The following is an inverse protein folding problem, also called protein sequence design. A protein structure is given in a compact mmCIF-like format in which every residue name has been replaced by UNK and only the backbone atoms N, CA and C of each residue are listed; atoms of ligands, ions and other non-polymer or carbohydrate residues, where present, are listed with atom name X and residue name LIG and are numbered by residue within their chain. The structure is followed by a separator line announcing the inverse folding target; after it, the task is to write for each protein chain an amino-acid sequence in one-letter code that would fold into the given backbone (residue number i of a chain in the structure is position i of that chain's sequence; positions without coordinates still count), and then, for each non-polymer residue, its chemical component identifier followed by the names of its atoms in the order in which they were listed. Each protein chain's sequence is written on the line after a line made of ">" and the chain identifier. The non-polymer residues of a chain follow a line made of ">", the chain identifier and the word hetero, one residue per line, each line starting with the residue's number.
data_IF_658667172875
#
_entry.id   IF_658667172875
#
_cell.length_a   1.000
_cell.length_b   1.000
_cell.length_c   1.000
_cell.angle_alpha   90.00
_cell.angle_beta   90.00
_cell.angle_gamma   90.00
#
_symmetry.space_group_name_H-M   'P 1'
#
loop_
_entity.id
_entity.type
_entity.pdbx_description
1 polymer ?
#
# COMPACT_ATOMS: atom_id res chain seq x y z
N UNK A 1 26.13 -14.74 -8.24
CA UNK A 1 25.51 -13.68 -7.92
C UNK A 1 25.07 -12.79 -9.51
N UNK A 2 24.58 -12.73 -10.18
CA UNK A 2 23.89 -12.80 -11.29
C UNK A 2 23.61 -11.22 -11.50
N UNK A 3 24.50 -10.19 -12.50
CA UNK A 3 24.52 -9.33 -12.95
C UNK A 3 23.71 -8.67 -13.98
N UNK A 4 22.28 -7.71 -13.57
CA UNK A 4 21.59 -7.71 -14.84
C UNK A 4 22.26 -5.97 -15.23
N UNK A 5 22.48 -5.81 -16.60
CA UNK A 5 22.54 -4.63 -17.01
C UNK A 5 21.00 -3.87 -17.10
N UNK A 6 20.39 -2.74 -16.94
CA UNK A 6 19.81 -2.52 -17.74
C UNK A 6 19.13 -0.89 -18.10
N UNK A 7 18.18 -0.92 -19.02
CA UNK A 7 18.09 0.52 -19.40
C UNK A 7 16.66 0.50 -19.81
N UNK A 8 16.21 2.25 -19.84
CA UNK A 8 15.12 2.77 -20.09
C UNK A 8 15.54 3.23 -21.36
N UNK A 9 15.10 2.97 -22.41
CA UNK A 9 15.34 3.90 -23.73
C UNK A 9 15.32 5.22 -24.18
N UNK A 10 16.08 5.64 -24.63
CA UNK A 10 15.97 7.08 -24.58
C UNK A 10 16.33 7.82 -23.57
N UNK A 11 15.75 9.19 -23.66
CA UNK A 11 15.78 10.16 -22.46
C UNK A 11 14.43 11.07 -22.83
N UNK A 12 13.88 12.14 -21.64
CA UNK A 12 12.64 12.61 -21.47
C UNK A 12 12.86 13.79 -22.92
N UNK A 13 14.16 14.41 -23.05
CA UNK A 13 14.11 15.34 -24.26
C UNK A 13 14.79 14.87 -25.86
N UNK A 14 14.56 13.58 -25.87
CA UNK A 14 14.72 13.08 -26.59
C UNK A 14 13.62 13.04 -28.50
N UNK A 15 13.96 13.66 -29.58
CA UNK A 15 13.17 14.42 -30.52
C UNK A 15 12.54 13.46 -30.98
N UNK A 16 11.11 13.35 -30.67
CA UNK A 16 10.57 12.30 -31.60
C UNK A 16 9.67 11.21 -30.71
N UNK A 17 10.47 11.09 -29.57
CA UNK A 17 10.08 9.93 -29.25
C UNK A 17 9.40 9.94 -28.25
N UNK A 18 7.99 9.75 -28.71
CA UNK A 18 6.86 10.10 -27.61
C UNK A 18 5.84 9.32 -28.03
N UNK A 19 4.78 9.42 -27.61
CA UNK A 19 3.26 9.12 -27.90
C UNK A 19 2.55 10.20 -29.32
N UNK A 20 1.62 9.57 -30.20
CA UNK A 20 1.45 10.29 -31.35
C UNK A 20 -0.13 10.94 -30.81
N UNK A 21 0.32 12.20 -30.82
CA UNK A 21 -0.43 13.70 -30.41
C UNK A 21 -1.87 13.44 -30.24
N UNK A 22 -2.74 12.75 -31.62
CA UNK A 22 -3.76 12.47 -31.91
C UNK A 22 -4.66 11.21 -31.08
N UNK A 23 -3.80 10.41 -30.48
CA UNK A 23 -3.87 9.66 -29.64
C UNK A 23 -4.09 9.65 -27.98
N UNK A 24 -2.64 10.37 -27.84
CA UNK A 24 -2.24 10.66 -26.46
C UNK A 24 -2.08 12.18 -26.32
N UNK A 25 -3.19 12.78 -26.02
CA UNK A 25 -3.22 14.35 -26.24
C UNK A 25 -1.91 14.88 -25.24
N UNK A 26 -0.91 14.33 -24.37
CA UNK A 26 0.05 14.63 -23.44
C UNK A 26 1.11 13.84 -24.22
N UNK A 27 1.21 13.74 -25.46
CA UNK A 27 2.67 13.22 -25.73
C UNK A 27 3.30 12.62 -25.32
N UNK A 28 3.22 11.77 -24.26
CA UNK A 28 3.94 10.98 -23.55
C UNK A 28 5.31 10.69 -24.02
N UNK A 29 6.19 10.66 -23.10
CA UNK A 29 7.77 10.52 -23.78
C UNK A 29 8.02 8.94 -23.58
N UNK A 30 8.56 8.34 -24.46
CA UNK A 30 9.01 6.89 -24.86
C UNK A 30 9.55 6.40 -23.25
N UNK A 31 10.57 7.79 -23.45
CA UNK A 31 11.18 7.21 -21.83
C UNK A 31 10.64 7.41 -20.61
N UNK A 32 9.42 7.68 -20.50
CA UNK A 32 8.39 7.76 -19.46
C UNK A 32 7.97 6.27 -19.29
N UNK A 33 7.57 5.56 -19.89
CA UNK A 33 7.04 4.28 -20.06
C UNK A 33 7.90 3.19 -19.96
N UNK A 34 9.37 3.66 -20.57
CA UNK A 34 10.25 2.45 -20.35
C UNK A 34 10.57 2.64 -18.78
N UNK A 35 11.12 3.57 -18.22
CA UNK A 35 10.94 3.88 -16.83
C UNK A 35 10.37 3.31 -15.82
N UNK A 36 9.07 3.79 -16.17
CA UNK A 36 7.96 3.13 -15.12
C UNK A 36 7.91 1.51 -15.25
N UNK A 37 8.56 0.92 -16.56
CA UNK A 37 8.52 -0.82 -16.34
C UNK A 37 9.46 -0.95 -15.63
N UNK A 38 10.55 -0.13 -15.98
CA UNK A 38 12.22 -0.76 -15.88
C UNK A 38 12.29 -0.71 -13.82
N UNK A 39 11.74 0.11 -13.54
CA UNK A 39 11.32 0.87 -12.05
C UNK A 39 10.44 -0.24 -11.25
N UNK A 40 9.54 -1.13 -11.57
CA UNK A 40 8.43 -1.87 -11.47
C UNK A 40 9.30 -3.06 -11.62
N UNK A 41 10.18 -3.43 -12.37
CA UNK A 41 11.17 -4.35 -12.37
C UNK A 41 12.19 -4.50 -11.62
N UNK A 42 12.93 -3.47 -11.39
CA UNK A 42 13.39 -3.45 -10.20
C UNK A 42 13.33 -3.50 -8.65
N UNK A 43 11.74 -3.42 -8.77
CA UNK A 43 11.43 -3.04 -7.03
C UNK A 43 10.91 -4.95 -7.10
N UNK A 44 10.77 -5.95 -7.91
CA UNK A 44 10.44 -7.14 -7.93
C UNK A 44 11.69 -8.02 -7.97
N UNK A 45 12.40 -7.48 -8.23
CA UNK A 45 13.65 -8.30 -8.59
C UNK A 45 14.51 -7.95 -6.99
N UNK A 46 14.27 -7.23 -6.47
CA UNK A 46 14.64 -7.05 -5.22
C UNK A 46 14.03 -7.83 -3.92
N UNK A 47 13.43 -8.34 -4.24
CA UNK A 47 12.91 -9.60 -3.38
C UNK A 47 13.62 -11.03 -3.67
N UNK A 48 14.72 -10.36 -4.63
CA UNK A 48 15.72 -11.62 -4.94
C UNK A 48 16.87 -11.84 -4.95
N UNK A 49 17.53 -13.04 -4.02
CA UNK A 49 19.03 -12.96 -3.86
C UNK A 49 19.81 -13.22 -5.02
N UNK A 50 21.26 -13.40 -5.06
CA UNK A 50 21.94 -13.58 -5.83
C UNK A 50 21.80 -12.90 -7.52
N UNK A 51 21.49 -11.27 -6.96
CA UNK A 51 21.11 -10.65 -8.19
C UNK A 51 21.78 -8.60 -7.78
N UNK A 52 22.16 -8.74 -8.67
CA UNK A 52 22.83 -7.08 -9.06
C UNK A 52 22.12 -6.64 -9.92
N UNK A 53 21.64 -5.40 -9.83
CA UNK A 53 21.19 -4.20 -11.04
C UNK A 53 22.29 -3.54 -11.76
N UNK A 54 22.21 -3.03 -12.68
CA UNK A 54 23.09 -1.56 -12.69
C UNK A 54 22.12 -0.86 -13.82
N UNK A 55 21.78 0.28 -13.12
CA UNK A 55 20.91 1.22 -14.70
C UNK A 55 22.20 1.88 -14.96
N UNK A 56 21.84 1.72 -16.44
CA UNK A 56 22.89 2.43 -17.46
C UNK A 56 22.12 3.76 -17.99
N UNK A 57 21.29 3.93 -17.86
CA UNK A 57 20.51 5.33 -18.09
C UNK A 57 20.82 6.23 -16.97
N UNK A 58 20.20 7.55 -17.49
CA UNK A 58 19.99 8.46 -16.22
C UNK A 58 18.61 8.40 -15.77
N UNK A 59 18.55 7.47 -14.44
CA UNK A 59 17.51 7.51 -13.76
C UNK A 59 16.81 8.73 -13.54
N UNK A 60 16.92 10.07 -13.70
CA UNK A 60 15.98 11.16 -13.67
C UNK A 60 15.62 11.19 -15.28
N UNK A 61 16.19 10.52 -16.07
CA UNK A 61 15.29 11.21 -17.14
C UNK A 61 15.98 12.44 -17.95
N UNK A 62 16.55 13.08 -16.90
CA UNK A 62 16.76 15.04 -17.82
C UNK A 62 18.31 14.36 -18.47
N UNK A 63 18.93 13.19 -18.22
CA UNK A 63 20.63 13.39 -19.32
C UNK A 63 20.45 12.59 -19.80
N UNK A 64 21.20 12.85 -21.60
CA UNK A 64 20.71 11.59 -22.23
C UNK A 64 22.31 11.34 -21.83
N UNK A 65 22.70 9.55 -21.59
CA UNK A 65 23.41 8.98 -21.47
C UNK A 65 23.54 8.02 -22.91
N UNK A 66 24.34 8.66 -23.63
CA UNK A 66 25.18 8.13 -25.09
C UNK A 66 24.89 6.34 -25.22
N UNK A 67 24.59 5.94 -26.27
CA UNK A 67 24.51 4.82 -26.47
C UNK A 67 26.53 3.79 -26.05
N UNK A 68 26.89 4.01 -26.26
CA UNK A 68 28.56 4.03 -26.19
C UNK A 68 28.53 4.18 -24.61
N UNK A 69 28.29 5.11 -24.27
CA UNK A 69 28.51 5.12 -22.19
C UNK A 69 27.89 4.06 -21.91
N UNK A 70 26.55 3.60 -22.30
CA UNK A 70 25.81 2.76 -21.97
C UNK A 70 26.10 0.93 -22.25
N UNK A 71 26.71 0.74 -23.31
CA UNK A 71 27.48 -0.32 -23.00
C UNK A 71 28.84 -0.01 -22.93
N UNK A 72 29.45 1.12 -22.29
CA UNK A 72 30.82 0.31 -21.40
C UNK A 72 30.30 0.42 -20.08
N UNK A 73 29.11 1.04 -19.63
CA UNK A 73 29.38 1.10 -18.13
C UNK A 73 28.74 -1.32 -18.05
N UNK A 74 28.17 -1.34 -18.77
CA UNK A 74 27.68 -3.09 -18.87
C UNK A 74 28.87 -3.52 -18.98
N UNK A 75 29.67 -3.13 -20.22
CA UNK A 75 30.72 -3.83 -20.22
C UNK A 75 31.97 -3.71 -19.25
N UNK A 76 32.47 -2.55 -18.64
CA UNK A 76 33.02 -3.06 -17.34
C UNK A 76 32.67 -3.26 -16.34
N UNK A 77 31.32 -3.63 -15.97
CA UNK A 77 30.79 -3.99 -14.70
C UNK A 77 30.77 -5.82 -15.07
N UNK A 78 31.13 -6.05 -16.00
CA UNK A 78 30.82 -7.21 -16.43
C UNK A 78 29.49 -8.03 -16.12
N UNK A 79 28.74 -7.43 -16.59
CA UNK A 79 27.08 -7.74 -16.86
C UNK A 79 27.33 -8.91 -17.60
N UNK A 80 25.78 -10.28 -16.64
CA UNK A 80 25.86 -11.37 -17.25
C UNK A 80 24.60 -11.28 -18.23
N UNK A 81 23.89 -10.21 -17.96
CA UNK A 81 22.77 -10.19 -19.36
C UNK A 81 22.51 -8.34 -19.09
N UNK A 82 22.40 -8.03 -20.42
CA UNK A 82 21.63 -6.93 -20.95
C UNK A 82 20.57 -6.63 -21.32
N UNK A 83 19.65 -5.76 -20.49
CA UNK A 83 17.90 -5.41 -21.25
C UNK A 83 17.84 -4.16 -21.37
N UNK A 84 17.47 -4.48 -22.43
CA UNK A 84 16.67 -2.42 -22.98
C UNK A 84 15.88 -2.47 -23.14
N UNK A 85 14.71 -1.40 -22.85
CA UNK A 85 13.03 -1.41 -22.30
C UNK A 85 12.82 -0.22 -23.30
N UNK A 86 11.93 -0.19 -24.22
CA UNK A 86 11.57 0.54 -25.47
C UNK A 86 10.02 0.34 -25.52
N UNK A 87 9.52 1.33 -26.39
CA UNK A 87 8.37 1.08 -26.89
C UNK A 87 8.59 1.77 -28.78
N UNK A 88 8.12 0.69 -29.41
CA UNK A 88 7.80 0.95 -30.79
C UNK A 88 7.08 2.13 -31.29
N UNK A 89 7.61 2.61 -32.74
CA UNK A 89 6.42 3.08 -33.44
C UNK A 89 6.88 3.14 -34.93
N UNK A 90 5.83 3.68 -36.12
CA UNK A 90 6.15 3.64 -37.46
C UNK A 90 4.64 3.20 -37.93
N UNK A 91 3.98 2.94 -37.24
CA UNK A 91 2.43 2.98 -37.77
C UNK A 91 1.20 3.58 -38.25
N UNK A 92 1.95 4.85 -37.85
CA UNK A 92 1.33 6.12 -37.88
C UNK A 92 -0.26 6.45 -37.24
N UNK A 93 -0.96 5.99 -36.42
CA UNK A 93 -2.24 5.65 -35.63
C UNK A 93 -2.93 4.36 -36.45
N UNK A 94 -2.14 3.91 -37.26
CA UNK A 94 -3.36 1.97 -37.60
C UNK A 94 -3.38 1.52 -36.10
N UNK A 95 -3.97 0.43 -36.61
CA UNK A 95 -4.53 -0.64 -35.01
C UNK A 95 -3.74 -1.78 -35.37
N UNK A 96 -2.41 -1.96 -35.70
CA UNK A 96 -1.11 -2.79 -35.17
C UNK A 96 -0.38 -2.61 -34.44
N UNK A 97 0.63 -3.41 -33.98
CA UNK A 97 1.38 -2.83 -32.98
C UNK A 97 1.72 -4.54 -32.20
N UNK A 98 1.81 -4.85 -30.95
CA UNK A 98 2.01 -5.35 -30.44
C UNK A 98 3.61 -5.26 -29.16
N UNK A 99 4.28 -6.31 -28.70
CA UNK A 99 5.30 -6.35 -28.41
C UNK A 99 6.49 -7.76 -29.51
N UNK A 100 7.62 -6.61 -29.39
CA UNK A 100 8.82 -7.20 -30.37
C UNK A 100 10.34 -7.08 -29.32
N UNK A 101 10.66 -8.39 -29.35
CA UNK A 101 11.89 -8.80 -28.74
C UNK A 101 12.81 -8.48 -30.00
N UNK A 102 13.83 -8.12 -29.58
CA UNK A 102 15.49 -7.74 -30.77
C UNK A 102 16.32 -8.05 -29.91
N UNK A 103 17.07 -9.00 -30.89
CA UNK A 103 19.13 -9.17 -30.46
C UNK A 103 19.66 -8.82 -31.57
N UNK A 104 20.81 -8.67 -31.13
CA UNK A 104 21.79 -8.94 -32.51
C UNK A 104 21.02 -9.64 -33.92
N UNK A 105 21.66 -9.39 -35.01
CA UNK A 105 21.66 -10.19 -36.19
C UNK A 105 22.42 -11.38 -36.42
N UNK A 106 23.89 -11.19 -35.21
CA UNK A 106 24.67 -12.38 -34.94
C UNK A 106 25.05 -13.21 -33.78
N UNK A 107 23.21 -13.03 -33.10
CA UNK A 107 23.09 -13.53 -31.89
C UNK A 107 23.31 -15.00 -31.86
N UNK A 108 23.92 -15.66 -30.82
CA UNK A 108 24.16 -17.07 -30.32
C UNK A 108 23.23 -17.70 -30.07
N UNK A 109 23.02 -19.13 -29.96
CA UNK A 109 21.20 -19.63 -29.20
C UNK A 109 21.19 -19.02 -28.02
N UNK A 110 22.43 -19.26 -27.16
CA UNK A 110 21.11 -18.77 -25.75
C UNK A 110 21.07 -17.34 -25.48
N UNK A 111 21.57 -16.54 -26.33
CA UNK A 111 21.10 -14.56 -26.48
C UNK A 111 19.37 -15.05 -27.22
N UNK A 112 19.28 -16.19 -28.58
CA UNK A 112 18.08 -16.37 -28.86
C UNK A 112 16.86 -16.86 -27.80
N UNK A 113 17.34 -17.62 -27.15
CA UNK A 113 16.62 -18.30 -25.73
C UNK A 113 15.99 -16.90 -25.27
N UNK A 114 16.83 -16.16 -23.99
CA UNK A 114 16.42 -15.15 -23.29
C UNK A 114 15.87 -14.18 -24.39
N UNK A 115 16.14 -14.10 -25.50
CA UNK A 115 14.99 -13.28 -26.29
C UNK A 115 13.25 -14.18 -26.26
N UNK A 116 13.50 -15.37 -26.40
CA UNK A 116 12.12 -16.13 -26.64
C UNK A 116 11.17 -16.15 -25.12
N UNK A 117 11.91 -16.45 -24.32
CA UNK A 117 11.47 -16.42 -22.55
C UNK A 117 11.31 -14.87 -22.46
N UNK A 118 11.81 -14.09 -22.66
CA UNK A 118 11.50 -12.19 -21.95
C UNK A 118 10.06 -11.78 -23.06
N UNK A 119 10.02 -12.32 -24.18
CA UNK A 119 8.76 -12.54 -24.85
C UNK A 119 7.89 -13.28 -24.66
N UNK A 120 7.83 -14.59 -24.45
CA UNK A 120 6.38 -15.34 -24.11
C UNK A 120 6.20 -14.51 -22.74
N UNK A 121 6.91 -14.72 -21.86
CA UNK A 121 6.56 -14.56 -20.62
C UNK A 121 6.05 -12.57 -20.41
N UNK A 122 6.63 -11.81 -21.22
CA UNK A 122 6.00 -10.52 -21.60
C UNK A 122 4.57 -10.35 -21.89
N UNK A 123 3.82 -11.45 -23.38
CA UNK A 123 2.96 -11.63 -23.47
C UNK A 123 1.85 -12.50 -22.64
N UNK A 124 2.33 -13.57 -21.94
CA UNK A 124 1.46 -14.39 -20.62
C UNK A 124 1.07 -13.37 -19.93
N UNK A 125 1.35 -12.42 -19.55
CA UNK A 125 1.41 -11.05 -18.66
C UNK A 125 0.80 -9.63 -19.07
N UNK A 126 0.73 -9.25 -20.47
CA UNK A 126 0.09 -8.63 -20.76
C UNK A 126 -0.55 -8.30 -21.94
N UNK A 127 -1.17 -9.93 -22.01
CA UNK A 127 -1.61 -9.80 -23.54
C UNK A 127 -1.20 -9.19 -24.28
N UNK A 128 -0.74 -7.95 -24.96
CA UNK A 128 -0.28 -7.20 -26.15
C UNK A 128 0.77 -8.33 -27.29
N UNK A 129 0.02 -9.03 -27.61
CA UNK A 129 1.18 -10.06 -28.89
C UNK A 129 0.75 -9.20 -29.85
N UNK A 130 -0.32 -8.41 -30.18
CA UNK A 130 -0.13 -7.48 -31.44
C UNK A 130 -0.31 -8.74 -32.86
N UNK A 131 0.03 -8.17 -33.65
CA UNK A 131 0.00 -8.16 -35.00
C UNK A 131 1.06 -8.44 -35.89
N UNK A 132 2.12 -8.50 -35.27
CA UNK A 132 3.57 -8.55 -35.91
C UNK A 132 3.89 -10.17 -36.79
N UNK A 133 3.82 -10.36 -37.49
CA UNK A 133 4.73 -11.81 -38.10
C UNK A 133 5.59 -12.38 -37.47
N UNK A 134 7.10 -11.62 -37.04
CA UNK A 134 7.97 -12.23 -36.43
C UNK A 134 8.67 -11.10 -34.98
N UNK A 135 8.01 -11.65 -34.10
CA UNK A 135 8.31 -10.50 -32.86
C UNK A 135 9.25 -11.02 -32.26
N UNK A 136 9.95 -12.04 -32.59
CA UNK A 136 11.69 -12.52 -32.31
C UNK A 136 12.40 -12.03 -33.25
N UNK A 137 12.18 -10.57 -33.24
CA UNK A 137 13.43 -10.20 -34.71
C UNK A 137 14.91 -9.94 -34.00
N UNK A 138 15.52 -9.93 -35.21
CA UNK A 138 17.11 -9.34 -35.18
C UNK A 138 17.59 -7.79 -35.62
N UNK A 139 17.99 -6.90 -34.70
CA UNK A 139 18.42 -6.13 -35.56
C UNK A 139 19.89 -5.32 -35.15
N UNK A 140 21.05 -4.63 -35.69
CA UNK A 140 22.02 -4.24 -35.29
C UNK A 140 21.92 -3.06 -34.56
N UNK A 141 21.31 -3.41 -33.25
CA UNK A 141 20.89 -2.13 -32.45
C UNK A 141 22.26 -2.04 -31.42
N UNK A 142 23.12 -1.02 -31.22
CA UNK A 142 24.03 -0.39 -30.95
C UNK A 142 24.29 -1.44 -29.44
N UNK A 143 23.54 -1.32 -29.00
CA UNK A 143 23.29 -2.16 -27.14
C UNK A 143 23.75 -3.33 -27.21
N UNK A 144 22.52 -3.92 -28.58
CA UNK A 144 22.86 -5.26 -28.74
C UNK A 144 24.09 -5.95 -29.18
N UNK A 145 24.55 -5.08 -30.43
CA UNK A 145 25.73 -5.37 -31.07
C UNK A 145 27.36 -5.17 -30.54
N UNK A 146 26.86 -4.40 -29.44
CA UNK A 146 28.56 -3.66 -28.86
C UNK A 146 28.53 -4.42 -27.22
N UNK A 147 28.36 -5.04 -26.61
CA UNK A 147 28.17 -6.04 -25.73
C UNK A 147 28.16 -6.77 -25.82
N UNK A 148 29.48 -7.37 -24.51
CA UNK A 148 30.20 -8.41 -23.75
C UNK A 148 29.29 -9.73 -23.98
N UNK A 149 28.18 -9.59 -23.46
CA UNK A 149 26.90 -10.47 -22.83
C UNK A 149 25.97 -10.61 -23.71
N UNK A 150 25.23 -11.53 -23.54
CA UNK A 150 23.65 -11.55 -23.99
C UNK A 150 22.99 -10.09 -23.73
N UNK A 151 22.25 -9.59 -25.16
CA UNK A 151 21.62 -9.02 -24.85
C UNK A 151 20.08 -8.58 -25.65
N UNK A 152 19.38 -8.55 -24.98
CA UNK A 152 17.69 -8.36 -25.50
C UNK A 152 17.58 -6.77 -25.26
N UNK A 153 16.79 -6.19 -26.49
CA UNK A 153 15.72 -4.81 -27.02
C UNK A 153 14.36 -5.20 -26.78
N UNK A 154 13.67 -4.52 -26.09
CA UNK A 154 12.48 -5.37 -26.15
C UNK A 154 11.45 -3.64 -26.30
N UNK A 155 10.59 -4.32 -27.57
CA UNK A 155 9.66 -2.83 -27.78
C UNK A 155 8.12 -3.85 -27.10
N UNK A 156 8.03 -2.34 -25.75
CA UNK A 156 6.73 -3.00 -25.69
C UNK A 156 5.36 -2.52 -26.01
N UNK A 157 5.49 -2.70 -26.94
CA UNK A 157 3.52 -1.97 -27.47
C UNK A 157 4.01 -0.44 -28.41
N UNK A 158 3.28 -0.07 -29.39
CA UNK A 158 3.61 0.64 -30.26
C UNK A 158 2.98 2.19 -29.49
N UNK A 159 3.55 3.19 -29.59
CA UNK A 159 3.47 4.44 -29.14
C UNK A 159 2.66 5.86 -30.08
N UNK A 160 2.06 4.78 -31.07
CA UNK A 160 1.52 5.10 -32.26
C UNK A 160 0.72 4.61 -32.67
N UNK A 161 0.10 3.20 -32.42
CA UNK A 161 -1.41 2.65 -32.10
C UNK A 161 -2.01 2.87 -31.72
N UNK A 162 -3.50 2.56 -32.48
CA UNK A 162 -4.96 3.15 -32.21
C UNK A 162 -5.44 2.21 -30.86
N UNK A 163 -4.13 0.88 -31.38
CA UNK A 163 -4.58 -0.44 -30.29
C UNK A 163 -3.67 -0.54 -29.05
N UNK A 164 -2.51 -0.10 -29.01
CA UNK A 164 -1.32 -0.79 -28.08
C UNK A 164 -1.35 0.75 -27.18
N UNK A 165 -1.39 2.32 -27.73
CA UNK A 165 -1.19 3.16 -27.17
C UNK A 165 -2.26 3.80 -25.79
N UNK A 166 -3.40 3.21 -25.71
CA UNK A 166 -4.04 3.10 -24.72
C UNK A 166 -3.86 2.07 -23.61
N UNK A 167 -3.54 0.72 -23.80
CA UNK A 167 -3.20 -0.35 -23.27
C UNK A 167 -1.72 0.35 -22.52
N UNK A 168 -0.26 0.93 -23.04
CA UNK A 168 0.73 1.53 -22.53
C UNK A 168 0.85 2.28 -21.86
N UNK A 169 -0.21 3.43 -21.31
CA UNK A 169 -0.20 4.45 -20.85
C UNK A 169 -0.76 4.13 -19.61
N UNK A 170 -1.16 2.69 -19.38
CA UNK A 170 -1.98 2.45 -18.37
C UNK A 170 -1.02 1.69 -17.27
N UNK A 171 -0.85 2.03 -15.67
CA UNK A 171 -0.20 1.08 -14.67
C UNK A 171 -0.21 0.07 -14.49
N UNK A 172 -1.36 -0.67 -14.67
CA UNK A 172 -1.54 -1.76 -14.70
C UNK A 172 -1.22 -3.05 -16.18
N UNK A 173 -0.70 -2.06 -17.34
CA UNK A 173 0.10 -2.50 -18.37
C UNK A 173 1.48 -2.39 -17.17
N UNK A 174 1.96 -1.41 -17.38
CA UNK A 174 3.23 -1.40 -16.29
C UNK A 174 3.71 -2.43 -15.55
N UNK A 175 2.85 -2.63 -14.51
CA UNK A 175 2.48 -4.05 -13.87
C UNK A 175 3.10 -4.98 -14.48
N UNK A 176 2.02 -5.77 -15.53
CA UNK A 176 1.72 -6.75 -16.06
C UNK A 176 3.26 -6.85 -16.77
N UNK A 177 4.15 -5.79 -17.39
CA UNK A 177 5.06 -5.77 -18.07
C UNK A 177 6.30 -6.18 -17.53
N UNK A 178 6.54 -5.60 -16.07
CA UNK A 178 7.68 -5.76 -15.54
C UNK A 178 7.42 -7.27 -14.64
N UNK A 179 6.14 -7.76 -14.69
CA UNK A 179 5.99 -8.82 -13.92
C UNK A 179 6.40 -10.05 -14.47
N UNK A 180 5.83 -9.88 -15.99
CA UNK A 180 6.51 -10.75 -17.51
C UNK A 180 7.76 -10.90 -17.14
N UNK A 181 8.60 -9.50 -17.28
CA UNK A 181 10.37 -9.57 -17.72
C UNK A 181 10.81 -9.99 -16.13
N UNK A 182 10.63 -9.91 -15.24
CA UNK A 182 10.89 -9.97 -13.87
C UNK A 182 11.08 -12.10 -13.95
N UNK A 183 9.66 -12.34 -14.32
CA UNK A 183 9.38 -14.15 -14.08
C UNK A 183 10.30 -14.72 -15.08
N UNK A 184 10.32 -14.03 -16.31
CA UNK A 184 11.91 -14.36 -17.56
C UNK A 184 13.44 -14.25 -16.78
N UNK A 185 13.95 -13.26 -16.02
CA UNK A 185 14.81 -13.41 -15.43
C UNK A 185 14.98 -14.20 -14.35
N UNK A 186 14.10 -14.54 -13.46
CA UNK A 186 13.63 -15.37 -12.20
C UNK A 186 14.33 -16.59 -12.65
N UNK A 187 13.36 -17.03 -13.71
CA UNK A 187 13.44 -18.20 -14.13
C UNK A 187 15.01 -18.77 -15.28
N UNK A 188 15.39 -18.10 -16.11
CA UNK A 188 16.76 -18.11 -16.74
C UNK A 188 17.57 -18.02 -15.86
N UNK A 189 18.04 -17.10 -14.62
CA UNK A 189 18.94 -16.74 -13.75
C UNK A 189 18.75 -17.93 -12.67
N UNK A 190 17.55 -18.37 -12.62
CA UNK A 190 17.56 -19.10 -11.29
C UNK A 190 17.61 -18.31 -9.86
N UNK A 191 16.94 -17.24 -10.05
CA UNK A 191 16.97 -16.20 -8.75
C UNK A 191 15.91 -16.91 -7.70
N UNK A 192 16.90 -17.35 -6.65
CA UNK A 192 15.71 -17.58 -5.40
C UNK A 192 14.96 -16.58 -4.51
N UNK A 193 14.05 -16.35 -4.37
CA UNK A 193 13.11 -15.70 -3.52
C UNK A 193 14.14 -15.72 -1.71
N UNK A 194 14.10 -14.44 -1.39
CA UNK A 194 14.88 -14.03 -0.47
C UNK A 194 13.84 -14.35 0.53
N UNK A 195 14.61 -15.23 1.77
CA UNK A 195 13.43 -16.10 2.71
C UNK A 195 13.62 -14.18 3.79
N UNK A 196 12.21 -13.40 3.38
CA UNK A 196 12.21 -12.64 4.66
C UNK A 196 12.03 -13.53 6.00
N UNK A 197 12.87 -12.82 7.12
CA UNK A 197 13.05 -13.78 8.37
C UNK A 197 11.43 -13.23 8.13
N UNK A 198 10.71 -14.79 8.86
CA UNK A 198 9.21 -14.32 9.18
C UNK A 198 8.93 -13.80 10.23
N UNK A 199 8.86 -12.23 9.70
CA UNK A 199 8.29 -11.69 10.81
C UNK A 199 7.11 -11.94 11.42
N UNK A 200 7.44 -12.76 12.54
CA UNK A 200 6.62 -12.89 13.69
C UNK A 200 5.48 -11.58 13.66
N UNK A 201 3.80 -12.10 13.22
CA UNK A 201 3.56 -10.72 13.15
C UNK A 201 3.48 -10.03 14.31
N UNK A 202 3.91 -8.89 14.45
CA UNK A 202 3.97 -7.80 15.59
C UNK A 202 2.72 -7.83 16.09
N UNK A 203 2.28 -8.37 17.33
CA UNK A 203 0.79 -8.24 17.63
C UNK A 203 0.58 -7.02 16.97
N UNK A 204 -0.33 -6.73 16.38
CA UNK A 204 -1.25 -5.51 16.34
C UNK A 204 -1.21 -4.55 17.20
N UNK A 205 -0.36 -3.16 17.62
CA UNK A 205 -0.58 -2.90 18.98
C UNK A 205 -2.16 -2.84 19.47
N UNK A 206 -2.69 -3.11 20.54
CA UNK A 206 -3.69 -3.57 21.17
C UNK A 206 -4.61 -2.18 21.43
N UNK A 207 -5.23 -2.57 20.74
CA UNK A 207 -6.28 -1.07 21.49
C UNK A 207 -6.67 -1.41 22.47
N UNK A 208 -5.85 0.37 23.29
CA UNK A 208 -6.45 0.74 24.49
C UNK A 208 -7.94 1.76 24.69
N UNK A 209 -8.27 1.81 25.88
CA UNK A 209 -8.98 2.62 26.29
C UNK A 209 -8.82 3.87 27.62
N UNK A 210 -8.87 4.76 27.14
CA UNK A 210 -7.89 5.39 28.37
C UNK A 210 -9.41 6.59 29.01
N UNK A 211 -9.56 6.56 30.07
CA UNK A 211 -11.09 7.31 30.93
C UNK A 211 -10.84 7.67 31.78
N UNK A 212 -11.40 9.04 32.69
CA UNK A 212 -11.57 9.19 33.75
C UNK A 212 -12.64 9.93 34.08
N UNK A 213 -13.39 10.27 34.93
CA UNK A 213 -14.45 10.94 35.58
C UNK A 213 -14.46 12.37 36.56
N UNK A 214 -15.11 12.67 36.73
CA UNK A 214 -14.68 14.32 37.29
C UNK A 214 -15.65 14.04 38.86
N UNK A 215 -14.46 14.21 39.75
CA UNK A 215 -15.21 14.33 40.85
C UNK A 215 -15.36 15.79 41.65
N UNK A 216 -16.41 16.00 42.06
CA UNK A 216 -17.41 17.18 41.85
C UNK A 216 -16.94 17.76 43.40
N UNK A 217 -16.99 16.70 44.31
CA UNK A 217 -15.78 17.29 46.20
C UNK A 217 -14.98 17.70 45.53
N UNK A 218 -14.03 17.75 44.71
CA UNK A 218 -12.55 18.44 44.67
C UNK A 218 -12.56 18.85 43.47
N UNK A 219 -13.42 19.65 42.46
CA UNK A 219 -14.03 20.62 41.37
C UNK A 219 -12.38 19.70 40.59
N UNK A 220 -12.35 18.46 40.19
CA UNK A 220 -11.63 18.48 39.06
C UNK A 220 -11.75 17.01 38.27
N UNK A 221 -11.17 16.52 37.43
CA UNK A 221 -11.12 15.55 37.02
C UNK A 221 -10.11 14.54 37.49
N UNK A 222 -10.23 13.31 37.82
CA UNK A 222 -9.45 12.37 38.51
C UNK A 222 -8.35 11.85 37.36
N UNK A 223 -7.26 11.43 38.10
CA UNK A 223 -6.34 10.44 36.74
C UNK A 223 -7.04 9.83 35.72
N UNK A 224 -5.97 9.91 34.79
CA UNK A 224 -6.46 8.55 33.72
C UNK A 224 -6.19 7.24 33.88
N UNK A 225 -7.18 6.91 33.81
CA UNK A 225 -7.38 5.16 33.85
C UNK A 225 -6.99 4.32 32.35
N UNK A 226 -6.81 3.76 32.74
CA UNK A 226 -6.32 2.38 31.53
C UNK A 226 -6.80 0.95 31.05
N UNK A 227 -7.65 0.75 30.63
CA UNK A 227 -8.58 -0.78 30.09
C UNK A 227 -8.46 -0.41 31.85
N UNK A 228 -8.29 -1.94 32.44
CA UNK A 228 -8.69 -2.70 33.40
C UNK A 228 -7.28 -2.50 34.30
N UNK A 229 -6.08 -1.48 34.36
CA UNK A 229 -5.13 -1.54 35.56
C UNK A 229 -5.35 -0.87 36.76
N UNK A 230 -7.42 0.13 37.01
CA UNK A 230 -7.96 0.88 37.66
C UNK A 230 -9.43 0.77 37.33
N UNK A 231 -10.05 1.45 38.30
CA UNK A 231 -11.24 2.41 37.73
C UNK A 231 -11.21 3.46 38.18
N UNK A 232 -12.37 4.42 37.02
CA UNK A 232 -12.05 5.55 37.35
C UNK A 232 -13.68 6.31 38.25
N UNK A 233 -13.17 6.70 39.95
CA UNK A 233 -14.15 7.44 40.47
C UNK A 233 -13.94 6.79 42.09
N UNK A 234 -14.43 6.96 43.02
CA UNK A 234 -14.05 6.61 44.53
C UNK A 234 -15.24 6.49 45.05
N UNK A 235 -15.61 5.29 45.90
CA UNK A 235 -16.44 4.70 46.32
C UNK A 235 -17.00 5.32 47.50
N UNK A 236 -18.47 5.90 47.27
CA UNK A 236 -18.97 6.86 48.57
C UNK A 236 -19.03 7.90 47.09
N UNK A 237 -18.82 8.86 46.06
CA UNK A 237 -18.76 9.82 45.72
C UNK A 237 -19.31 9.35 44.40
N UNK A 238 -20.50 10.58 44.24
CA UNK A 238 -20.97 10.41 42.55
C UNK A 238 -20.12 10.39 41.22
N UNK A 239 -20.52 10.05 40.50
CA UNK A 239 -19.85 10.24 39.27
C UNK A 239 -20.84 11.35 38.31
N UNK A 240 -20.32 12.23 37.49
CA UNK A 240 -21.52 13.41 37.28
C UNK A 240 -20.96 13.59 35.45
N UNK A 241 -19.31 13.57 35.38
CA UNK A 241 -19.04 13.19 33.84
C UNK A 241 -17.65 12.59 33.96
N UNK A 242 -18.03 11.91 32.48
CA UNK A 242 -16.99 10.72 31.82
C UNK A 242 -16.63 11.59 30.46
N UNK A 243 -14.94 11.25 30.84
CA UNK A 243 -14.12 11.62 29.53
C UNK A 243 -13.35 10.29 29.31
N UNK A 244 -13.68 9.52 27.62
CA UNK A 244 -13.22 8.11 27.29
C UNK A 244 -12.37 8.88 25.92
N UNK A 245 -11.20 7.85 26.04
CA UNK A 245 -10.59 8.43 24.28
C UNK A 245 -10.00 6.22 24.31
N UNK A 246 -9.84 6.39 22.85
CA UNK A 246 -8.79 4.97 22.17
C UNK A 246 -7.54 5.67 21.68
N UNK A 247 -6.77 4.70 21.96
CA UNK A 247 -5.43 4.63 21.18
C UNK A 247 -5.77 4.10 19.79
N UNK A 248 -6.79 3.93 19.41
CA UNK A 248 -7.02 4.02 17.39
C UNK A 248 -8.03 3.93 17.59
N UNK A 249 -8.63 4.46 16.70
CA UNK A 249 -10.02 4.52 16.48
C UNK A 249 -10.83 5.45 17.37
N UNK A 250 -12.64 5.50 17.26
CA UNK A 250 -13.34 6.44 18.03
C UNK A 250 -14.05 5.36 18.70
N UNK A 251 -14.40 6.11 20.01
CA UNK A 251 -15.28 5.50 20.94
C UNK A 251 -16.29 6.73 21.15
N UNK A 252 -17.58 6.46 20.74
CA UNK A 252 -18.73 7.10 21.21
C UNK A 252 -19.45 6.43 22.33
N UNK A 253 -19.93 7.76 23.34
CA UNK A 253 -20.47 7.81 24.67
C UNK A 253 -21.23 8.41 25.18
N UNK A 254 -21.97 8.21 25.83
CA UNK A 254 -23.50 8.48 26.64
C UNK A 254 -23.73 8.27 27.56
N UNK A 255 -24.05 8.95 28.91
CA UNK A 255 -24.61 9.09 30.27
C UNK A 255 -26.25 9.58 30.74
N UNK A 256 -26.68 8.74 31.28
CA UNK A 256 -28.02 8.85 31.25
C UNK A 256 -28.07 9.97 33.08
N UNK A 257 -28.67 11.33 33.03
CA UNK A 257 -28.63 12.11 33.99
C UNK A 257 -29.79 11.83 35.05
N UNK A 258 -29.39 11.56 36.21
CA UNK A 258 -30.30 10.84 36.92
C UNK A 258 -31.79 12.20 37.29
N UNK A 259 -30.96 13.24 37.29
CA UNK A 259 -31.67 14.35 37.68
C UNK A 259 -32.73 15.00 36.87
N UNK A 260 -32.62 14.57 35.57
CA UNK A 260 -33.22 14.95 34.32
C UNK A 260 -34.13 13.74 34.21
N UNK A 261 -33.51 12.84 34.56
CA UNK A 261 -34.46 11.52 34.37
C UNK A 261 -34.17 10.89 32.54
N UNK A 262 -32.87 11.88 31.83
CA UNK A 262 -32.85 11.38 30.63
C UNK A 262 -31.36 11.13 30.14
N UNK A 263 -31.16 10.73 28.63
CA UNK A 263 -29.79 10.56 28.11
C UNK A 263 -29.38 11.67 27.44
N UNK A 264 -28.32 11.94 28.21
CA UNK A 264 -27.71 13.39 27.40
C UNK A 264 -26.98 12.77 26.01
N UNK A 265 -26.89 14.02 25.20
CA UNK A 265 -26.32 13.68 23.78
C UNK A 265 -25.13 12.83 24.09
N UNK A 266 -24.80 12.34 23.07
CA UNK A 266 -23.94 11.20 22.71
C UNK A 266 -22.04 12.07 22.35
N UNK A 267 -21.20 11.62 23.22
CA UNK A 267 -20.43 12.04 22.55
C UNK A 267 -19.65 11.18 22.22
N UNK A 268 -18.08 12.17 21.34
CA UNK A 268 -17.12 10.92 20.86
C UNK A 268 -15.50 11.69 20.75
N UNK A 269 -14.30 10.39 21.40
CA UNK A 269 -13.55 10.43 21.96
C UNK A 269 -13.66 11.60 23.48
N UNK A 270 -12.48 12.98 23.18
CA UNK A 270 -12.04 13.95 24.22
C UNK A 270 -12.22 15.20 23.54
N UNK A 271 -13.48 14.92 22.19
CA UNK A 271 -14.37 16.29 21.65
C UNK A 271 -14.84 17.11 22.88
N UNK A 272 -15.23 16.33 23.69
CA UNK A 272 -15.92 16.81 25.11
C UNK A 272 -16.44 15.70 26.12
N UNK A 273 -17.29 15.86 27.10
CA UNK A 273 -17.38 15.35 27.87
C UNK A 273 -18.97 14.55 27.96
N UNK A 274 -19.06 13.57 28.59
CA UNK A 274 -20.18 12.98 28.54
C UNK A 274 -20.91 13.46 30.33
N UNK A 275 -21.91 14.28 30.42
CA UNK A 275 -22.15 14.48 32.00
C UNK A 275 -22.65 15.86 31.84
N UNK A 276 -22.93 16.29 33.42
CA UNK A 276 -23.11 17.35 33.54
C UNK A 276 -22.82 17.84 35.59
N UNK A 277 -21.93 18.65 35.76
CA UNK A 277 -21.05 18.75 37.30
C UNK A 277 -22.28 19.02 37.58
N UNK A 278 -22.19 18.76 39.19
CA UNK A 278 -23.09 18.68 40.16
C UNK A 278 -24.30 17.93 39.99
N UNK A 279 -24.06 16.96 39.13
CA UNK A 279 -25.79 15.62 38.68
C UNK A 279 -25.12 14.61 38.50
N UNK A 280 -25.37 13.46 39.72
CA UNK A 280 -25.31 12.21 38.91
C UNK A 280 -26.00 11.38 38.12
N UNK A 281 -24.64 10.42 37.44
CA UNK A 281 -25.21 9.77 36.42
C UNK A 281 -25.87 8.48 37.40
N UNK A 282 -26.67 7.85 36.38
CA UNK A 282 -26.95 6.64 36.47
C UNK A 282 -27.13 5.73 35.41
N UNK A 283 -26.66 5.60 34.65
CA UNK A 283 -26.54 5.32 33.18
C UNK A 283 -25.43 5.00 32.76
N UNK A 284 -24.75 4.70 31.76
CA UNK A 284 -23.50 4.63 30.68
C UNK A 284 -23.79 3.78 29.59
N UNK A 285 -23.44 4.51 28.11
CA UNK A 285 -23.54 3.14 27.28
C UNK A 285 -22.54 4.08 26.40
N UNK A 286 -21.54 2.47 26.02
CA UNK A 286 -20.70 2.91 25.08
C UNK A 286 -20.54 1.99 23.74
N UNK A 287 -19.92 2.84 22.73
CA UNK A 287 -19.61 2.00 21.61
C UNK A 287 -18.02 2.19 20.72
N UNK A 288 -17.93 1.72 19.70
CA UNK A 288 -16.62 1.92 18.92
C UNK A 288 -16.93 1.45 17.72
N UNK A 289 -15.83 2.09 16.42
CA UNK A 289 -15.99 2.38 14.96
C UNK A 289 -15.14 0.79 14.78
N UNK A 290 -13.90 0.30 15.47
CA UNK A 290 -12.66 -0.29 15.47
C UNK A 290 -13.25 -1.91 14.82
N UNK A 291 -14.21 -2.12 15.29
CA UNK A 291 -14.49 -3.33 14.78
C UNK A 291 -14.06 -4.49 16.31
N UNK A 292 -13.86 -3.90 17.36
CA UNK A 292 -13.30 -4.38 18.37
C UNK A 292 -14.57 -4.48 19.33
N UNK A 293 -14.83 -5.24 20.17
CA UNK A 293 -15.84 -5.02 21.65
C UNK A 293 -15.23 -4.30 22.42
N UNK A 294 -16.03 -3.24 22.65
CA UNK A 294 -16.13 -2.33 24.01
C UNK A 294 -16.92 -2.99 25.17
N UNK A 295 -16.04 -3.44 26.46
CA UNK A 295 -16.77 -3.62 27.67
C UNK A 295 -16.55 -2.80 28.71
N UNK A 296 -17.87 -2.40 29.26
CA UNK A 296 -18.03 -1.83 30.38
C UNK A 296 -18.95 -1.96 31.33
N UNK A 297 -18.86 -1.40 33.06
CA UNK A 297 -19.59 -1.53 33.55
C UNK A 297 -19.57 -0.55 34.78
N UNK A 298 -20.42 -0.50 35.84
CA UNK A 298 -20.28 0.35 36.60
C UNK A 298 -20.70 0.02 38.29
N UNK A 299 -19.99 0.61 39.27
CA UNK A 299 -20.32 0.49 40.62
C UNK A 299 -21.27 1.01 41.36
N UNK A 300 -22.18 0.35 41.61
CA UNK A 300 -23.45 1.08 42.26
C UNK A 300 -23.10 1.73 44.30
N UNK A 301 -23.27 2.90 44.34
CA UNK A 301 -22.82 3.44 45.07
C UNK A 301 -23.39 2.73 46.85
N UNK A 302 -24.66 2.73 46.73
CA UNK A 302 -25.65 2.32 47.93
C UNK A 302 -25.17 0.88 48.21
N UNK A 303 -25.55 0.33 46.73
CA UNK A 303 -25.12 -0.74 47.37
C UNK A 303 -23.96 -1.90 46.82
N UNK A 304 -23.18 -0.89 46.76
CA UNK A 304 -21.40 -1.17 47.01
C UNK A 304 -21.20 -2.15 46.09
N UNK A 305 -21.47 -2.46 44.91
CA UNK A 305 -21.34 -3.80 44.17
C UNK A 305 -20.63 -3.25 43.01
N UNK A 306 -19.77 -4.08 42.02
CA UNK A 306 -20.34 -4.11 40.62
C UNK A 306 -21.27 -4.54 39.72
N UNK A 307 -21.58 -4.00 38.98
CA UNK A 307 -22.50 -5.22 37.85
C UNK A 307 -21.36 -5.36 36.98
N UNK A 308 -22.18 -6.13 36.13
CA UNK A 308 -21.58 -7.08 35.08
C UNK A 308 -21.21 -6.46 34.25
N UNK A 309 -20.00 -6.80 33.24
CA UNK A 309 -19.79 -5.66 32.24
C UNK A 309 -20.80 -5.58 30.67
N UNK A 310 -20.88 -4.96 30.45
CA UNK A 310 -22.11 -4.93 29.45
C UNK A 310 -21.44 -4.31 27.61
N UNK A 311 -21.99 -4.52 26.74
CA UNK A 311 -20.97 -4.39 24.99
C UNK A 311 -21.90 -3.37 24.30
N UNK A 312 -23.26 -3.61 24.60
CA UNK A 312 -23.91 -3.18 23.82
C UNK A 312 -24.27 -1.49 24.40
N UNK A 313 -25.14 -0.76 23.00
CA UNK A 313 -25.05 0.36 22.61
C UNK A 313 -26.85 1.06 22.61
N UNK A 314 -27.52 0.65 23.50
CA UNK A 314 -28.74 0.60 23.56
C UNK A 314 -29.67 1.09 24.70
N UNK A 315 -30.19 2.55 24.73
CA UNK A 315 -31.02 3.11 25.95
C UNK A 315 -31.66 2.57 26.45
N UNK A 316 -33.05 1.48 25.72
CA UNK A 316 -33.92 0.61 26.02
C UNK A 316 -33.61 -0.65 26.72
N UNK A 317 -32.12 -0.79 26.26
CA UNK A 317 -31.55 -2.35 26.96
C UNK A 317 -31.19 -2.71 27.84
N UNK A 318 -31.82 -2.84 29.15
CA UNK A 318 -31.21 -2.99 30.27
C UNK A 318 -30.48 -4.19 30.72
N UNK A 319 -30.33 -4.65 29.97
CA UNK A 319 -30.00 -6.47 30.17
C UNK A 319 -28.62 -6.55 29.71
N UNK A 320 -27.83 -5.00 28.43
CA UNK A 320 -26.96 -5.46 27.68
C UNK A 320 -26.34 -3.79 27.03
N UNK A 321 -27.46 -3.17 27.02
CA UNK A 321 -27.37 -2.01 26.32
C UNK A 321 -26.91 -0.65 27.02
N UNK A 322 -26.79 -0.63 28.28
CA UNK A 322 -26.07 0.18 29.14
C UNK A 322 -25.42 -0.33 30.43
N UNK A 323 -24.55 0.38 31.24
CA UNK A 323 -24.10 -0.60 32.24
C UNK A 323 -25.13 1.19 33.63
N UNK A 324 -25.61 0.17 34.66
CA UNK A 324 -26.20 1.19 35.41
C UNK A 324 -27.74 0.66 35.94
N UNK A 325 -28.34 0.86 36.27
CA UNK A 325 -29.60 1.09 37.01
C UNK A 325 -30.09 2.16 37.41
N UNK A 326 -31.07 2.74 36.69
CA UNK A 326 -31.66 3.84 36.38
C UNK A 326 -32.66 4.08 37.86
N UNK A 327 -32.27 5.25 38.27
CA UNK A 327 -32.70 5.97 39.54
C UNK A 327 -31.49 5.35 40.87
N UNK A 328 -29.99 4.65 40.30
CA UNK A 328 -29.46 4.61 41.23
C UNK A 328 -27.87 5.26 40.75
N UNK A 329 -27.12 6.22 41.68
CA UNK A 329 -26.09 6.52 41.30
C UNK A 329 -24.89 5.94 41.46
N UNK A 330 -23.98 6.22 40.16
CA UNK A 330 -22.75 5.47 40.30
C UNK A 330 -21.89 5.76 40.84
N UNK A 331 -20.66 5.54 41.81
CA UNK A 331 -19.80 5.66 42.05
C UNK A 331 -18.13 5.62 41.52
N UNK A 332 -18.24 4.60 40.69
CA UNK A 332 -16.99 4.31 39.48
C UNK A 332 -17.17 3.18 38.34
N UNK A 333 -16.08 3.83 37.81
CA UNK A 333 -16.64 3.00 36.06
C UNK A 333 -15.26 2.06 36.18
N UNK A 334 -15.44 1.19 35.24
CA UNK A 334 -14.61 0.50 34.87
C UNK A 334 -14.53 0.19 32.68
N UNK A 335 -13.71 -0.03 32.12
CA UNK A 335 -13.77 0.30 30.49
C UNK A 335 -12.47 -0.51 30.20
N UNK A 336 -12.77 -2.15 29.29
CA UNK A 336 -11.68 -1.80 28.49
C UNK A 336 -12.28 -2.60 27.13
N UNK A 337 -11.64 -3.09 26.36
CA UNK A 337 -11.51 -3.48 24.62
C UNK A 337 -10.61 -4.69 24.05
N UNK A 338 -11.24 -5.35 23.40
CA UNK A 338 -10.81 -6.91 23.03
C UNK A 338 -10.54 -6.50 21.59
#
# INVERSE_FOLDING_TARGET
>A
MFKLAIDAGHYKGTAGKRCLKSIDPNETREWTLNSRIVEKLETILSDYENIQILRVDDITGEKDTSLSKRVKLANDWNADFYLSIHHNAGIKGGSGGGTVAYVYTKADAFTKEWQKILYNKSIEYTNLKGNRANPLASASFYVCANTKMPAVLMEMGFMDSTVDTPIILTEDYANKAAQGLAEAIIEQAELKKKVKPEVKPTPEPKISVTYQVWDDAKNKWLPNVKDTEDYAGYFGRDVCAVYANLSKGNITYAVHDKKKKRWLPAVVNRDDYAGVFNRPIDGLMMKTDTGKTIHYRVHLRKQKRWLPYVTGYKSTDDSNGYAGIIGQEIDAIQIYID
#
